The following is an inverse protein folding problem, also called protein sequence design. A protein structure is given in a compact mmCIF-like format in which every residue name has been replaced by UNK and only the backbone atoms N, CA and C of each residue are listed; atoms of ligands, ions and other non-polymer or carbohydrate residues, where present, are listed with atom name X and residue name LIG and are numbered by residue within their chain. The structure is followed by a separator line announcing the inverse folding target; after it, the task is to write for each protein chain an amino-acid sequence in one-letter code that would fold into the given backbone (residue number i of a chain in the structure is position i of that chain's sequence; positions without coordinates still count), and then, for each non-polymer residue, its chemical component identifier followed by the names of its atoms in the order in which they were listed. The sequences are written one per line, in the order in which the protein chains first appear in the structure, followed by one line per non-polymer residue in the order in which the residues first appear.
data_IF_992058222789
#
_entry.id   IF_992058222789
#
_cell.length_a   1.000
_cell.length_b   1.000
_cell.length_c   1.000
_cell.angle_alpha   90.00
_cell.angle_beta   90.00
_cell.angle_gamma   90.00
#
_symmetry.space_group_name_H-M   'P 1'
#
loop_
_entity.id
_entity.type
_entity.pdbx_description
1 polymer ?
#
# COMPACT_ATOMS: atom_id res chain seq x y z
N UNK A 1 -19.31 8.52 -4.29
CA UNK A 1 -19.88 7.30 -4.24
C UNK A 1 -18.79 5.85 -4.58
N UNK A 2 -18.52 5.14 -3.69
CA UNK A 2 -17.55 4.19 -4.39
C UNK A 2 -17.36 3.77 -5.40
N UNK A 3 -16.61 3.37 -6.61
CA UNK A 3 -16.10 3.46 -8.11
C UNK A 3 -16.62 1.63 -7.95
N UNK A 4 -17.42 1.24 -8.61
CA UNK A 4 -17.56 -0.36 -8.59
C UNK A 4 -16.55 -0.88 -9.90
N UNK A 5 -15.65 -0.12 -10.42
CA UNK A 5 -14.48 -0.61 -11.42
C UNK A 5 -13.80 -0.63 -10.78
N UNK A 6 -13.35 -0.33 -9.54
CA UNK A 6 -12.24 -0.12 -9.15
C UNK A 6 -11.64 -1.92 -8.46
N UNK A 7 -10.53 -2.46 -9.08
CA UNK A 7 -10.07 -3.72 -8.70
C UNK A 7 -9.82 -4.11 -6.76
N UNK A 8 -10.19 -3.43 -6.03
CA UNK A 8 -10.24 -3.32 -4.15
C UNK A 8 -12.03 -2.98 -4.23
N UNK A 9 -12.52 -2.99 -5.14
CA UNK A 9 -13.94 -2.94 -4.58
C UNK A 9 -15.16 -3.39 -3.74
N UNK A 10 -14.66 -4.71 -4.32
CA UNK A 10 -15.40 -5.79 -3.34
C UNK A 10 -14.43 -6.43 -2.07
N UNK A 11 -13.47 -6.01 -1.73
CA UNK A 11 -12.79 -6.03 -0.85
C UNK A 11 -13.32 -5.06 0.10
N UNK A 12 -12.88 -4.07 -0.05
CA UNK A 12 -13.46 -3.05 0.46
C UNK A 12 -14.65 -2.95 1.34
N UNK A 13 -15.46 -3.55 0.65
CA UNK A 13 -17.11 -3.85 0.50
C UNK A 13 -17.12 -5.01 1.66
N UNK A 14 -16.53 -5.92 1.31
CA UNK A 14 -15.99 -6.97 2.50
C UNK A 14 -16.11 -6.53 3.89
N UNK A 15 -14.55 -5.78 4.04
CA UNK A 15 -14.53 -5.53 5.51
C UNK A 15 -15.22 -4.85 5.95
N UNK A 16 -16.17 -3.70 5.28
CA UNK A 16 -17.14 -2.95 5.43
C UNK A 16 -18.16 -3.50 6.38
N UNK A 17 -18.56 -4.87 5.59
CA UNK A 17 -19.72 -5.74 6.24
C UNK A 17 -19.41 -6.25 7.19
N UNK A 18 -18.05 -6.30 7.65
CA UNK A 18 -17.48 -6.57 9.25
C UNK A 18 -18.27 -5.84 10.55
N UNK A 19 -18.85 -7.09 11.17
CA UNK A 19 -19.91 -5.68 12.02
C UNK A 19 -18.92 -4.92 13.41
N UNK A 20 -17.85 -5.50 13.20
CA UNK A 20 -16.60 -5.06 14.28
C UNK A 20 -15.99 -3.58 13.70
N UNK A 21 -16.62 -2.61 13.81
CA UNK A 21 -16.47 -1.17 13.48
C UNK A 21 -15.49 -0.48 14.77
N UNK A 22 -13.95 -0.88 15.00
CA UNK A 22 -13.28 0.00 15.80
C UNK A 22 -12.78 1.20 14.99
N UNK A 23 -13.26 2.17 16.10
CA UNK A 23 -12.74 3.81 16.10
C UNK A 23 -11.06 4.12 15.27
N UNK A 24 -10.97 4.64 14.37
CA UNK A 24 -9.82 4.93 13.50
C UNK A 24 -8.81 5.88 14.48
N UNK A 25 -9.69 6.37 14.97
CA UNK A 25 -8.99 7.37 16.57
C UNK A 25 -7.91 7.17 17.44
N UNK A 26 -8.34 5.51 17.69
CA UNK A 26 -6.96 4.50 18.88
C UNK A 26 -6.03 4.45 17.40
N UNK A 27 -6.21 4.75 16.44
CA UNK A 27 -4.99 5.42 15.56
C UNK A 27 -4.15 6.04 16.17
N UNK A 28 -4.37 7.19 16.15
CA UNK A 28 -4.04 8.55 16.75
C UNK A 28 -3.76 9.16 17.92
N UNK A 29 -4.28 8.27 18.89
CA UNK A 29 -4.28 8.49 20.77
C UNK A 29 -2.88 7.81 20.80
N UNK A 30 -2.69 6.62 20.41
CA UNK A 30 -1.09 5.95 20.93
C UNK A 30 -0.44 5.25 19.76
N UNK A 31 0.07 5.56 19.66
CA UNK A 31 0.79 4.97 18.38
C UNK A 31 1.96 3.99 18.81
N UNK A 32 1.71 3.23 19.21
CA UNK A 32 1.92 1.75 19.95
C UNK A 32 1.47 0.70 18.38
N UNK A 33 2.31 0.28 18.19
CA UNK A 33 2.33 -0.65 17.00
C UNK A 33 1.26 -2.09 17.67
N UNK A 34 1.18 -1.92 18.56
CA UNK A 34 0.34 -3.31 19.13
C UNK A 34 -0.91 -2.97 19.25
N UNK A 35 -1.61 -1.76 18.66
CA UNK A 35 -3.04 -1.48 19.23
C UNK A 35 -3.91 -1.67 17.75
N UNK A 36 -2.79 -1.89 16.35
CA UNK A 36 -3.47 -2.61 15.02
C UNK A 36 -3.87 -4.04 15.10
N UNK A 37 -4.49 -4.15 15.71
CA UNK A 37 -5.10 -5.62 15.77
C UNK A 37 -6.99 -5.49 14.87
N UNK A 38 -6.99 -6.74 14.27
CA UNK A 38 -8.13 -6.83 13.88
C UNK A 38 -8.43 -5.90 11.69
N UNK A 39 -9.73 -5.72 11.78
CA UNK A 39 -10.51 -5.64 10.72
C UNK A 39 -10.71 -3.63 11.37
N UNK A 40 -10.53 -2.22 10.30
CA UNK A 40 -10.94 -1.56 10.65
C UNK A 40 -11.42 -0.71 8.79
N UNK A 41 -12.64 -0.25 8.68
CA UNK A 41 -12.85 0.35 7.88
C UNK A 41 -13.25 1.79 8.31
N UNK A 42 -12.66 2.65 7.62
CA UNK A 42 -12.80 4.49 7.35
C UNK A 42 -13.32 4.95 6.15
N UNK A 43 -13.49 6.53 6.48
CA UNK A 43 -13.33 7.73 5.24
C UNK A 43 -12.47 8.81 5.76
N UNK A 44 -11.52 8.90 5.32
CA UNK A 44 -10.84 9.65 5.79
C UNK A 44 -9.98 10.42 4.70
N UNK A 45 -8.97 11.35 5.16
CA UNK A 45 -8.07 12.48 4.46
C UNK A 45 -6.63 11.69 3.88
N UNK A 46 -6.03 12.04 2.74
CA UNK A 46 -4.80 11.83 2.38
C UNK A 46 -4.26 12.16 3.36
N UNK A 47 -4.00 13.25 3.96
CA UNK A 47 -3.06 13.22 5.09
C UNK A 47 -3.38 12.53 6.11
N UNK A 48 -4.57 11.98 6.63
CA UNK A 48 -4.29 10.57 7.63
C UNK A 48 -4.03 9.30 6.79
N UNK A 49 -4.04 9.06 6.07
CA UNK A 49 -3.60 7.72 5.00
C UNK A 49 -2.33 7.74 5.01
N UNK A 50 -1.48 9.19 4.27
CA UNK A 50 -0.13 9.69 5.14
C UNK A 50 0.68 8.90 6.09
N UNK A 51 -0.42 10.01 7.32
CA UNK A 51 0.15 9.04 8.67
C UNK A 51 -0.11 7.10 8.88
N UNK A 52 -0.88 6.76 8.84
CA UNK A 52 -1.12 5.76 8.85
C UNK A 52 -0.37 4.93 7.95
N UNK A 53 0.40 4.93 6.70
CA UNK A 53 1.27 4.36 6.17
C UNK A 53 2.10 4.44 6.75
N UNK A 54 2.83 5.68 7.20
CA UNK A 54 4.26 5.51 7.70
C UNK A 54 4.36 4.86 8.84
N UNK A 55 3.12 4.90 9.94
CA UNK A 55 3.20 3.84 10.90
C UNK A 55 3.36 2.34 10.76
N UNK A 56 2.83 2.22 9.74
CA UNK A 56 2.58 0.46 9.22
C UNK A 56 3.64 0.74 8.35
N UNK A 57 4.43 1.35 7.39
CA UNK A 57 5.91 0.72 7.07
C UNK A 57 6.68 1.21 8.01
N UNK A 58 6.87 1.31 8.92
CA UNK A 58 7.74 1.93 10.31
C UNK A 58 7.69 0.42 11.10
N UNK A 59 6.62 -0.63 11.04
CA UNK A 59 6.56 -1.54 11.56
C UNK A 59 7.79 -2.41 11.00
N UNK A 60 8.13 -2.52 9.62
CA UNK A 60 9.15 -3.36 9.02
C UNK A 60 10.64 -3.52 9.69
N UNK A 61 10.93 -2.51 10.67
CA UNK A 61 11.79 -2.48 11.98
C UNK A 61 12.12 -3.62 12.69
N UNK A 62 10.63 -3.68 13.31
CA UNK A 62 10.76 -4.95 13.89
C UNK A 62 10.89 -6.38 13.72
N UNK A 63 10.49 -6.08 12.29
CA UNK A 63 10.91 -7.38 11.48
C UNK A 63 12.24 -7.87 11.26
N UNK A 64 13.37 -7.10 11.11
CA UNK A 64 14.70 -7.54 10.38
C UNK A 64 14.46 -7.82 9.17
N UNK A 65 14.12 -7.13 8.01
CA UNK A 65 14.60 -8.18 6.72
C UNK A 65 13.43 -9.54 6.24
N UNK A 66 12.73 -9.62 7.06
CA UNK A 66 11.65 -10.19 7.15
C UNK A 66 10.23 -10.77 6.30
N UNK A 67 9.79 -8.86 5.99
CA UNK A 67 8.85 -8.87 5.06
C UNK A 67 8.76 -7.67 3.53
N UNK A 68 7.91 -8.42 2.83
CA UNK A 68 7.93 -7.02 2.04
C UNK A 68 6.68 -6.89 1.79
N UNK A 69 7.23 -5.27 1.44
CA UNK A 69 6.36 -4.36 1.38
C UNK A 69 5.80 -3.52 -0.18
N UNK A 70 4.84 -3.75 -0.59
CA UNK A 70 3.66 -3.33 -1.64
C UNK A 70 3.15 -1.68 -1.62
N UNK A 71 3.98 -0.63 -2.19
CA UNK A 71 3.69 0.12 -1.82
C UNK A 71 3.35 1.05 -3.55
N UNK A 72 1.45 1.44 -4.04
CA UNK A 72 1.04 1.99 -4.52
C UNK A 72 1.07 3.91 -4.37
N UNK A 73 1.28 3.89 -5.61
CA UNK A 73 1.63 5.69 -5.63
C UNK A 73 0.68 6.26 -7.04
N UNK A 74 0.20 7.19 -7.18
CA UNK A 74 -0.77 7.22 -8.41
C UNK A 74 0.05 7.44 -9.73
N UNK A 75 1.41 8.14 -9.14
CA UNK A 75 2.89 8.61 -10.13
C UNK A 75 3.53 8.77 -9.48
N UNK A 76 4.71 7.83 -10.21
CA UNK A 76 6.17 8.03 -9.62
C UNK A 76 6.71 9.54 -9.23
N UNK A 77 6.31 10.87 -9.70
CA UNK A 77 6.67 11.51 -9.40
C UNK A 77 6.69 12.17 -8.08
N UNK A 78 5.42 11.48 -7.45
CA UNK A 78 4.83 11.45 -6.19
C UNK A 78 5.59 10.43 -5.29
N UNK A 79 6.29 9.36 -5.37
CA UNK A 79 7.52 8.25 -5.19
C UNK A 79 8.59 9.19 -4.83
N UNK A 80 8.71 10.01 -5.59
CA UNK A 80 10.07 10.69 -5.78
C UNK A 80 10.70 11.56 -4.88
N UNK A 81 9.20 12.27 -4.13
CA UNK A 81 9.35 13.27 -2.69
C UNK A 81 9.37 12.35 -2.03
N UNK A 82 9.27 10.83 -1.61
CA UNK A 82 9.85 9.83 -0.77
C UNK A 82 10.68 9.19 -1.02
N UNK A 83 11.35 9.08 -1.89
CA UNK A 83 12.73 8.35 -2.44
C UNK A 83 13.54 8.19 -0.88
N UNK A 84 13.85 9.08 -0.62
CA UNK A 84 14.93 8.74 0.81
C UNK A 84 14.45 7.90 1.85
N UNK A 85 13.47 7.91 2.35
CA UNK A 85 12.69 7.16 3.25
C UNK A 85 12.11 5.79 2.65
N UNK A 86 12.36 5.55 1.30
CA UNK A 86 11.70 4.09 0.72
C UNK A 86 14.16 3.46 0.90
N UNK A 87 15.09 4.48 0.84
CA UNK A 87 16.63 4.05 0.87
C UNK A 87 16.41 3.53 2.43
N UNK A 88 15.44 4.05 3.24
CA UNK A 88 15.65 3.92 4.60
C UNK A 88 15.22 2.69 4.87
N UNK A 89 13.90 2.37 4.71
CA UNK A 89 13.03 1.09 4.48
C UNK A 89 13.59 0.45 3.79
N UNK A 90 14.68 0.21 2.87
CA UNK A 90 15.33 -1.32 2.34
C UNK A 90 16.30 -1.61 3.30
N UNK A 91 16.78 -0.93 4.12
CA UNK A 91 17.26 -1.55 5.12
C UNK A 91 16.90 -2.43 6.01
N UNK A 92 15.63 -2.48 6.27
CA UNK A 92 14.61 -3.44 7.16
C UNK A 92 13.50 -4.06 6.42
N UNK A 93 13.32 -4.18 5.04
CA UNK A 93 12.21 -5.07 4.05
C UNK A 93 13.39 -5.80 3.56
N UNK A 94 12.75 -7.16 3.27
CA UNK A 94 13.66 -7.91 2.12
C UNK A 94 13.50 -7.67 1.32
N UNK A 95 12.38 -7.87 0.61
CA UNK A 95 11.64 -6.69 -0.88
C UNK A 95 10.83 -5.56 -0.82
N UNK A 96 11.43 -4.61 -1.65
CA UNK A 96 9.97 -3.56 -1.31
C UNK A 96 9.42 -3.04 -3.26
N UNK A 97 8.10 -3.24 -3.19
CA UNK A 97 7.46 -3.06 -4.89
C UNK A 97 6.87 -1.66 -4.66
N UNK A 98 7.47 -0.56 -5.47
CA UNK A 98 7.19 0.60 -5.41
C UNK A 98 6.17 0.74 -6.83
N UNK A 99 4.80 0.71 -7.12
CA UNK A 99 4.17 0.27 -8.13
C UNK A 99 3.21 2.19 -8.48
N UNK A 100 3.58 2.34 -9.75
CA UNK A 100 3.10 3.55 -9.89
C UNK A 100 3.01 4.13 -11.79
N UNK A 101 2.76 5.05 -11.92
CA UNK A 101 2.78 5.39 -13.29
C UNK A 101 3.78 6.00 -13.76
N UNK A 102 4.64 5.53 -14.58
CA UNK A 102 5.86 5.88 -15.02
C UNK A 102 5.99 7.53 -15.95
N UNK A 103 5.49 8.53 -14.98
CA UNK A 103 5.05 10.01 -15.39
C UNK A 103 7.07 10.43 -14.79
N UNK A 104 7.50 9.60 -14.54
CA UNK A 104 9.32 10.42 -13.67
C UNK A 104 10.09 9.63 -14.11
N UNK A 105 11.64 10.01 -14.26
CA UNK A 105 12.23 8.62 -14.01
C UNK A 105 12.83 8.65 -12.55
N UNK A 106 12.75 7.51 -12.09
CA UNK A 106 13.38 7.08 -10.61
C UNK A 106 14.79 6.83 -10.70
N UNK A 107 15.74 7.54 -10.16
CA UNK A 107 17.04 6.74 -9.71
C UNK A 107 17.39 5.87 -8.77
N UNK A 108 18.02 4.91 -8.75
CA UNK A 108 18.33 4.00 -7.80
C UNK A 108 18.16 4.07 -6.50
N UNK A 109 17.26 3.28 -5.83
CA UNK A 109 17.16 3.84 -4.36
C UNK A 109 17.93 2.92 -3.83
N UNK A 110 17.48 1.15 -3.70
CA UNK A 110 18.66 0.27 -3.00
C UNK A 110 18.28 -1.05 -4.16
N UNK A 111 19.26 -2.13 -3.77
CA UNK A 111 18.80 -3.08 -4.59
C UNK A 111 17.75 -3.70 -4.70
N UNK A 112 16.91 -4.00 -3.42
CA UNK A 112 15.73 -4.37 -2.99
C UNK A 112 14.69 -3.62 -2.86
N UNK A 113 14.81 -2.66 -3.93
CA UNK A 113 13.73 -1.71 -4.12
C UNK A 113 13.11 -1.98 -5.72
N UNK A 114 11.95 -2.29 -6.00
CA UNK A 114 11.84 -2.46 -7.40
C UNK A 114 10.12 -1.56 -7.80
N UNK A 115 10.78 -0.98 -8.81
CA UNK A 115 9.81 -0.17 -9.62
C UNK A 115 9.04 -0.60 -10.41
N UNK A 116 7.66 -0.72 -10.14
CA UNK A 116 6.54 -1.69 -10.98
C UNK A 116 5.98 -0.79 -11.54
N UNK A 117 5.82 -0.43 -13.07
CA UNK A 117 4.70 0.64 -14.09
C UNK A 117 3.92 0.22 -14.81
N UNK A 118 3.91 -2.02 -14.83
CA UNK A 118 2.74 -2.07 -15.77
C UNK A 118 1.69 -2.02 -15.06
N UNK A 119 0.84 -1.80 -15.95
CA UNK A 119 -0.70 -2.11 -15.28
C UNK A 119 -0.96 -1.03 -14.32
N UNK A 120 0.02 0.04 -13.79
CA UNK A 120 -0.11 0.96 -12.60
C UNK A 120 -1.32 1.85 -12.98
N UNK A 121 -1.85 2.37 -13.73
CA UNK A 121 -2.81 3.26 -13.90
C UNK A 121 -3.97 2.31 -13.50
N UNK A 122 -4.08 1.10 -13.48
CA UNK A 122 -5.50 0.60 -13.13
C UNK A 122 -5.83 1.10 -11.57
N UNK A 123 -4.98 0.69 -10.61
CA UNK A 123 -4.57 1.39 -9.13
C UNK A 123 -4.21 2.64 -8.95
N UNK A 124 -4.44 4.23 -9.81
CA UNK A 124 -4.34 5.47 -9.99
C UNK A 124 -5.21 6.08 -9.18
N UNK A 125 -6.27 5.32 -8.60
CA UNK A 125 -7.14 5.92 -7.77
C UNK A 125 -7.23 5.02 -6.14
N UNK A 126 -6.20 4.33 -6.04
CA UNK A 126 -5.99 3.46 -4.87
C UNK A 126 -4.56 3.93 -4.29
N UNK A 127 -4.92 4.02 -2.75
CA UNK A 127 -3.44 3.80 -2.05
C UNK A 127 -3.38 2.81 -1.49
N UNK A 128 -2.17 2.29 -1.35
CA UNK A 128 -1.99 0.93 -0.96
C UNK A 128 -0.75 1.07 -0.57
N UNK A 129 -1.02 0.49 0.36
CA UNK A 129 0.31 -0.24 1.70
C UNK A 129 -0.09 -1.88 2.05
N UNK A 130 1.01 -2.55 1.51
CA UNK A 130 0.90 -3.78 1.87
C UNK A 130 2.60 -4.36 2.31
N UNK A 131 2.19 -5.13 3.67
CA UNK A 131 3.61 -5.38 4.57
C UNK A 131 2.70 -7.19 4.63
N UNK A 132 3.79 -7.94 4.08
CA UNK A 132 3.41 -9.45 4.47
C UNK A 132 4.91 -10.25 4.63
N UNK A 133 4.88 -11.45 5.31
CA UNK A 133 5.51 -12.62 4.63
C UNK A 133 4.90 -14.02 5.18
N UNK A 134 5.79 -15.12 6.07
CA UNK A 134 4.60 -15.89 6.47
C UNK A 134 3.72 -15.96 7.35
N UNK A 135 3.86 -15.36 8.80
CA UNK A 135 3.75 -14.90 10.23
C UNK A 135 2.71 -13.64 9.75
N UNK A 136 3.46 -12.40 9.37
CA UNK A 136 2.79 -10.74 9.52
C UNK A 136 2.19 -10.24 8.13
N UNK A 137 1.23 -10.11 8.33
CA UNK A 137 -0.10 -9.49 8.04
C UNK A 137 -0.55 -7.97 7.88
N UNK A 138 -0.15 -7.00 7.06
CA UNK A 138 -0.83 -5.82 7.21
C UNK A 138 -1.15 -5.56 6.41
N UNK A 139 -2.37 -4.72 5.77
CA UNK A 139 -2.99 -4.30 4.94
C UNK A 139 -3.65 -3.18 5.38
N UNK A 140 -3.25 -1.85 3.86
CA UNK A 140 -3.97 -0.57 3.98
C UNK A 140 -4.47 -0.59 2.72
N UNK A 141 -5.67 0.01 2.61
CA UNK A 141 -5.85 0.13 1.18
C UNK A 141 -7.17 0.79 1.16
N UNK A 142 -6.92 2.01 0.21
CA UNK A 142 -8.64 2.80 0.39
C UNK A 142 -8.23 3.55 -1.41
N UNK A 143 -9.67 3.64 -1.43
CA UNK A 143 -10.02 4.16 -2.46
C UNK A 143 -9.92 5.58 -2.27
N UNK A 144 -9.64 6.68 -3.61
CA UNK A 144 -10.06 8.36 -3.87
C UNK A 144 -11.81 8.39 -4.67
N UNK A 145 -11.79 9.25 -3.44
CA UNK A 145 -13.66 9.37 -3.50
C UNK A 145 -13.65 10.45 -4.64
N UNK A 146 -14.61 10.18 -5.65
CA UNK A 146 -14.65 11.92 -6.80
C UNK A 146 -14.89 13.04 -5.81
N UNK A 147 -14.18 14.10 -5.75
CA UNK A 147 -14.50 15.45 -5.51
C UNK A 147 -15.26 16.24 -6.27
N UNK A 148 -16.00 16.58 -5.78
CA UNK A 148 -16.58 18.42 -6.48
C UNK A 148 -16.31 19.65 -6.24
N UNK A 149 -15.36 19.63 -4.77
CA UNK A 149 -14.71 20.32 -4.12
C UNK A 149 -13.56 20.15 -3.08
N UNK A 150 -12.10 20.05 -3.82
CA UNK A 150 -11.30 20.38 -3.44
C UNK A 150 -11.21 19.66 -1.40
N UNK A 151 -12.08 18.70 -1.40
CA UNK A 151 -10.48 17.71 -0.09
C UNK A 151 -11.34 16.26 -0.75
N UNK A 152 -10.17 15.43 -1.31
CA UNK A 152 -9.72 13.62 -1.72
C UNK A 152 -9.75 13.44 -0.38
N UNK A 153 -11.18 13.05 -0.47
CA UNK A 153 -11.96 11.99 0.41
C UNK A 153 -11.19 10.38 0.44
N UNK A 154 -11.07 9.78 1.22
CA UNK A 154 -10.63 8.11 0.79
C UNK A 154 -11.43 7.57 1.76
N UNK A 155 -11.51 6.25 1.16
CA UNK A 155 -12.84 4.96 1.48
C UNK A 155 -11.85 3.90 1.81
N UNK A 156 -11.61 3.52 2.65
CA UNK A 156 -10.94 2.33 2.54
C UNK A 156 -11.06 1.62 4.22
N UNK A 157 -9.80 0.59 3.88
CA UNK A 157 -9.94 -0.63 5.06
C UNK A 157 -7.98 -0.68 5.77
N UNK A 158 -8.31 -0.98 6.75
CA UNK A 158 -6.73 -1.45 7.48
C UNK A 158 -7.27 -3.16 7.88
N UNK A 159 -6.30 -4.28 8.02
CA UNK A 159 -6.24 -5.48 8.13
C UNK A 159 -5.20 -5.89 8.78
N UNK A 160 -5.17 -6.68 9.45
CA UNK A 160 -4.02 -8.00 9.50
C UNK A 160 -4.22 -9.48 9.68
N UNK A 161 -5.35 -9.28 9.15
CA UNK A 161 -6.12 -11.10 8.44
C UNK A 161 -5.17 -11.04 7.25
N UNK A 162 -4.59 -12.50 7.71
CA UNK A 162 -4.03 -13.41 6.66
C UNK A 162 -4.86 -13.43 5.43
N UNK A 163 -5.88 -13.88 5.89
CA UNK A 163 -6.68 -13.90 4.34
C UNK A 163 -7.11 -12.83 3.78
N UNK A 164 -7.00 -11.42 3.79
CA UNK A 164 -7.48 -11.01 3.07
C UNK A 164 -6.53 -10.32 2.82
N UNK A 165 -5.27 -10.18 3.77
CA UNK A 165 -4.05 -9.13 3.00
C UNK A 165 -3.27 -10.23 1.56
N UNK A 166 -3.80 -11.70 1.58
CA UNK A 166 -3.79 -12.69 0.52
C UNK A 166 -4.55 -12.35 -0.91
N UNK A 167 -5.94 -12.16 -0.35
CA UNK A 167 -6.75 -11.62 -1.57
C UNK A 167 -6.22 -10.34 -2.36
N UNK A 168 -5.68 -8.96 -1.18
CA UNK A 168 -5.27 -8.19 -1.81
C UNK A 168 -4.18 -8.06 -2.49
N UNK A 169 -3.23 -9.16 -2.16
CA UNK A 169 -1.88 -9.49 -3.31
C UNK A 169 -2.21 -10.15 -4.42
N UNK A 170 -3.53 -11.15 -4.19
CA UNK A 170 -3.98 -11.74 -4.94
C UNK A 170 -4.42 -10.93 -6.28
N UNK A 171 -5.40 -9.97 -6.17
CA UNK A 171 -5.91 -9.17 -7.06
C UNK A 171 -4.59 -8.33 -8.17
N UNK A 172 -3.70 -7.85 -7.08
CA UNK A 172 -2.36 -7.08 -8.11
C UNK A 172 -1.76 -7.97 -8.95
N UNK A 173 -1.85 -9.29 -8.56
CA UNK A 173 -1.45 -10.44 -9.61
C UNK A 173 -2.14 -11.03 -10.76
N UNK A 174 -3.43 -10.81 -10.61
CA UNK A 174 -4.12 -11.15 -11.47
C UNK A 174 -4.75 -10.15 -11.99
N UNK A 175 -4.18 -8.54 -11.81
CA UNK A 175 -4.41 -7.66 -12.64
C UNK A 175 -2.81 -7.47 -13.72
N UNK A 176 -2.35 -8.34 -13.29
CA UNK A 176 -0.54 -8.68 -13.46
C UNK A 176 0.17 -7.20 -13.16
N UNK A 177 -0.43 -6.43 -12.06
CA UNK A 177 0.71 -5.43 -11.81
C UNK A 177 2.09 -5.64 -11.25
N UNK A 178 2.02 -7.32 -10.11
CA UNK A 178 3.43 -7.66 -9.83
C UNK A 178 4.18 -8.77 -10.76
N UNK A 179 3.42 -8.65 -12.21
CA UNK A 179 4.14 -9.99 -12.95
C UNK A 179 5.61 -9.90 -13.02
N UNK A 180 6.10 -8.34 -12.91
CA UNK A 180 7.74 -8.38 -12.81
C UNK A 180 8.59 -8.50 -11.35
N UNK A 181 7.36 -9.03 -10.48
CA UNK A 181 8.27 -8.67 -9.11
C UNK A 181 8.71 -10.33 -8.99
N UNK A 182 8.66 -11.32 -10.42
CA UNK A 182 8.85 -12.87 -9.82
C UNK A 182 10.41 -13.22 -10.38
N UNK A 183 11.03 -11.60 -10.88
CA UNK A 183 12.52 -11.81 -11.25
C UNK A 183 13.30 -11.11 -10.24
N UNK A 184 13.64 -12.69 -9.54
CA UNK A 184 14.34 -12.37 -8.13
C UNK A 184 15.69 -12.72 -9.21
N UNK A 185 16.51 -11.93 -9.22
CA UNK A 185 18.36 -11.34 -9.11
C UNK A 185 18.56 -10.45 -9.93
N UNK A 186 18.31 -9.51 -11.07
CA UNK A 186 19.11 -8.90 -11.63
C UNK A 186 17.05 -7.70 -11.82
N UNK A 187 17.77 -6.52 -11.66
CA UNK A 187 17.10 -5.46 -11.85
C UNK A 187 16.67 -5.07 -13.28
N UNK A 188 15.25 -4.74 -13.68
CA UNK A 188 14.60 -4.73 -14.87
C UNK A 188 15.07 -3.43 -15.03
N UNK A 189 15.85 -2.91 -15.88
CA UNK A 189 16.34 -1.50 -16.35
C UNK A 189 15.17 -1.25 -17.15
N UNK A 190 14.37 0.03 -17.82
CA UNK A 190 14.10 0.88 -18.77
C UNK A 190 14.67 1.72 -19.23
N UNK A 191 15.17 1.06 -20.66
CA UNK A 191 15.66 2.69 -21.75
C UNK A 191 14.48 3.13 -21.63
N UNK A 192 14.30 4.90 -21.67
CA UNK A 192 13.71 5.66 -22.50
C UNK A 192 14.09 6.17 -23.71
#
# INVERSE_FOLDING_TARGET
MLNKNNIFYDLIVEVRALTESHDPSLLFEDLHTDLLDGEYHFTTSRKTLFMMSRVIEDSLKLHKKRCSLYSGFQELSRFKEHSERYTKLAGYADQIFVIGIADSPIDKIADNVHILTKNADIIRENWISIIKNHNIHITLIAQELPSQKHHEGYVGFYTNSKSLTEKAVNILNEENILSDAKISDKQTYFNI
#
